data_IF_236950347085
#
_entry.id   IF_236950347085
#
_cell.length_a   1.000
_cell.length_b   1.000
_cell.length_c   1.000
_cell.angle_alpha   90.00
_cell.angle_beta   90.00
_cell.angle_gamma   90.00
#
_symmetry.space_group_name_H-M   'P 1'
#
loop_
_entity.id
_entity.type
_entity.pdbx_description
1 polymer ?
#
# COMPACT_ATOMS: atom_id res chain seq x y z
N UNK A 1 -13.17 6.68 -26.01
CA UNK A 1 -12.60 6.70 -25.26
C UNK A 1 -11.91 5.26 -25.65
N UNK A 2 -10.61 5.05 -25.14
CA UNK A 2 -9.82 3.96 -25.99
C UNK A 2 -10.22 3.07 -24.75
N UNK A 3 -10.15 3.10 -23.54
CA UNK A 3 -10.61 2.38 -22.45
C UNK A 3 -11.92 1.45 -22.95
N UNK A 4 -13.40 2.31 -23.17
CA UNK A 4 -13.97 1.39 -23.95
C UNK A 4 -14.03 0.26 -25.23
N UNK A 5 -13.37 1.03 -26.16
CA UNK A 5 -12.69 0.00 -26.85
C UNK A 5 -12.34 -1.31 -26.75
N UNK A 6 -11.62 -1.47 -25.68
CA UNK A 6 -10.72 -2.40 -24.78
C UNK A 6 -11.71 -3.38 -24.60
N UNK A 7 -12.87 -2.76 -23.34
CA UNK A 7 -13.48 -3.89 -22.77
C UNK A 7 -14.88 -3.93 -23.92
N UNK A 8 -14.92 -3.60 -24.74
CA UNK A 8 -16.20 -4.28 -25.70
C UNK A 8 -15.21 -5.56 -26.90
N UNK A 9 -14.25 -5.69 -27.09
CA UNK A 9 -13.49 -6.50 -27.59
C UNK A 9 -13.43 -7.54 -27.33
N UNK A 10 -13.29 -7.54 -25.98
CA UNK A 10 -13.23 -8.71 -25.05
C UNK A 10 -14.47 -9.07 -24.30
N UNK A 11 -15.49 -8.53 -24.46
CA UNK A 11 -16.67 -8.76 -23.82
C UNK A 11 -17.11 -8.90 -22.11
N UNK A 12 -16.30 -8.02 -21.87
CA UNK A 12 -16.38 -7.74 -20.37
C UNK A 12 -17.22 -6.30 -20.29
N UNK A 13 -17.80 -6.65 -18.84
CA UNK A 13 -18.34 -5.16 -18.55
C UNK A 13 -17.66 -4.38 -18.12
N UNK A 14 -17.82 -3.08 -18.07
CA UNK A 14 -16.69 -1.67 -17.93
C UNK A 14 -16.14 -1.55 -16.39
N UNK A 15 -15.22 -1.53 -15.92
CA UNK A 15 -14.87 -1.55 -14.48
C UNK A 15 -14.36 -0.24 -14.08
N UNK A 16 -14.41 0.27 -12.86
CA UNK A 16 -13.93 1.65 -12.56
C UNK A 16 -12.55 1.81 -12.64
N UNK A 17 -11.75 0.83 -12.35
CA UNK A 17 -10.21 0.46 -11.83
C UNK A 17 -9.78 -0.65 -13.04
N UNK A 18 -8.55 -0.62 -13.56
CA UNK A 18 -7.87 -1.88 -14.35
C UNK A 18 -6.41 -2.41 -13.73
N UNK A 19 -5.71 -2.94 -13.19
CA UNK A 19 -4.50 -3.53 -12.54
C UNK A 19 -4.60 -5.09 -13.09
N UNK A 20 -2.85 -5.09 -13.00
CA UNK A 20 -2.19 -6.17 -14.40
C UNK A 20 -1.57 -7.25 -12.48
N UNK A 21 -1.54 -8.04 -12.45
CA UNK A 21 -1.04 -9.13 -11.93
C UNK A 21 -0.16 -10.34 -12.74
N UNK A 22 1.22 -9.57 -12.48
CA UNK A 22 2.02 -11.30 -13.11
C UNK A 22 1.59 -12.59 -12.07
N UNK A 23 1.38 -13.42 -13.14
CA UNK A 23 1.17 -15.40 -12.68
C UNK A 23 2.02 -16.09 -13.40
N UNK A 24 2.11 -16.98 -12.87
CA UNK A 24 2.49 -18.56 -13.90
C UNK A 24 1.44 -19.04 -14.83
N UNK A 25 1.99 -19.67 -15.53
CA UNK A 25 1.02 -19.92 -17.00
C UNK A 25 -0.10 -21.19 -16.54
N UNK A 26 0.28 -21.81 -15.12
CA UNK A 26 -0.54 -22.75 -14.60
C UNK A 26 -2.10 -22.27 -13.83
N UNK A 27 -1.65 -20.43 -13.96
CA UNK A 27 -2.47 -19.89 -12.80
C UNK A 27 -3.37 -19.19 -13.42
N UNK A 28 -3.49 -19.23 -14.44
CA UNK A 28 -4.05 -17.79 -15.98
C UNK A 28 -5.37 -18.73 -16.07
N UNK A 29 -6.11 -17.98 -15.67
CA UNK A 29 -7.61 -17.44 -15.85
C UNK A 29 -8.36 -17.02 -16.91
N UNK A 30 -9.50 -17.64 -17.70
CA UNK A 30 -10.05 -17.15 -19.01
C UNK A 30 -10.75 -15.54 -18.59
N UNK A 31 -10.70 -14.68 -19.74
CA UNK A 31 -11.28 -13.61 -19.56
C UNK A 31 -12.64 -13.73 -19.40
N UNK A 32 -13.39 -12.82 -18.75
CA UNK A 32 -14.85 -12.93 -18.05
C UNK A 32 -14.88 -13.58 -16.67
N UNK A 33 -14.14 -14.34 -16.14
CA UNK A 33 -14.06 -14.96 -14.96
C UNK A 33 -14.08 -14.06 -14.20
N UNK A 34 -15.16 -14.00 -12.56
CA UNK A 34 -15.47 -13.08 -11.69
C UNK A 34 -14.60 -13.48 -10.37
N UNK A 35 -13.46 -12.81 -9.73
CA UNK A 35 -12.95 -13.08 -8.51
C UNK A 35 -13.63 -12.45 -7.14
N UNK A 36 -14.08 -13.45 -6.60
CA UNK A 36 -14.52 -12.99 -5.11
C UNK A 36 -13.69 -13.44 -4.17
N UNK A 37 -14.01 -13.11 -2.61
CA UNK A 37 -13.42 -12.68 -1.33
C UNK A 37 -13.09 -13.97 -1.04
N UNK A 38 -14.12 -15.04 -1.36
CA UNK A 38 -13.60 -16.48 -0.79
C UNK A 38 -12.37 -17.30 -1.66
N UNK A 39 -11.38 -16.44 -2.81
CA UNK A 39 -10.48 -16.45 -2.97
C UNK A 39 -8.90 -16.68 -2.25
N UNK A 40 -9.11 -15.91 -1.04
CA UNK A 40 -8.53 -15.98 0.22
C UNK A 40 -9.20 -16.76 1.23
N UNK A 41 -8.27 -17.90 1.59
CA UNK A 41 -8.13 -18.24 3.11
C UNK A 41 -7.84 -17.44 4.28
N UNK A 42 -8.90 -17.73 5.48
CA UNK A 42 -8.44 -17.15 6.71
C UNK A 42 -7.23 -17.09 7.29
N UNK A 43 -6.54 -16.45 7.41
CA UNK A 43 -5.19 -17.24 8.11
C UNK A 43 -3.99 -16.77 6.92
N UNK A 44 -4.39 -16.54 5.89
CA UNK A 44 -3.05 -15.87 4.74
C UNK A 44 -2.21 -14.79 4.89
N UNK A 45 -0.93 -15.12 4.64
CA UNK A 45 -0.30 -13.26 4.23
C UNK A 45 -0.95 -13.10 2.96
N UNK A 46 -1.35 -11.99 2.85
CA UNK A 46 -1.41 -11.30 1.76
C UNK A 46 -1.21 -9.79 1.65
N UNK A 47 -0.31 -9.53 0.99
CA UNK A 47 0.58 -8.08 -0.06
C UNK A 47 -0.42 -7.38 -0.04
N UNK A 48 -0.62 -6.36 0.32
CA UNK A 48 -1.50 -5.02 0.31
C UNK A 48 -0.83 -4.22 -0.43
N UNK A 49 -1.20 -3.58 -2.12
CA UNK A 49 -0.59 -1.92 -2.60
C UNK A 49 -1.76 -1.72 -2.59
N UNK A 50 -1.38 -0.09 -1.52
CA UNK A 50 -2.22 0.98 -1.88
C UNK A 50 -1.71 2.47 -1.80
N UNK A 51 -2.57 3.62 -2.32
CA UNK A 51 -2.08 5.07 -2.09
C UNK A 51 -2.36 5.21 -0.71
N UNK A 52 -1.24 5.78 -0.15
CA UNK A 52 -1.16 6.43 1.16
C UNK A 52 -1.99 7.92 1.20
N UNK A 53 -2.37 8.09 2.44
CA UNK A 53 -3.02 9.39 2.51
C UNK A 53 -1.99 10.35 1.97
N UNK A 54 -2.87 11.12 1.47
CA UNK A 54 -1.67 12.17 0.96
C UNK A 54 -1.26 13.48 2.20
N UNK A 55 -0.20 13.69 2.28
CA UNK A 55 0.16 14.89 3.49
C UNK A 55 -0.02 16.11 3.12
N UNK A 56 0.21 17.01 1.55
CA UNK A 56 0.66 17.90 1.12
C UNK A 56 1.97 18.17 0.55
N UNK A 57 2.50 19.21 0.97
CA UNK A 57 4.48 19.58 1.34
C UNK A 57 4.53 19.40 2.50
N UNK A 58 5.72 18.37 3.01
CA UNK A 58 6.11 18.27 3.85
C UNK A 58 7.79 18.61 4.05
N UNK A 59 7.80 19.80 4.87
CA UNK A 59 9.01 20.03 5.80
C UNK A 59 10.10 18.64 6.16
N UNK A 60 11.22 18.91 6.13
CA UNK A 60 12.46 17.78 6.62
C UNK A 60 12.09 16.91 7.81
N UNK A 61 12.19 17.71 8.89
CA UNK A 61 11.48 16.82 9.89
C UNK A 61 10.44 15.67 10.16
N UNK A 62 9.35 16.64 9.45
CA UNK A 62 7.83 15.72 9.24
C UNK A 62 7.83 14.61 8.27
N UNK A 63 8.84 14.91 7.39
CA UNK A 63 8.91 13.86 6.26
C UNK A 63 10.10 12.44 6.37
N UNK A 64 10.99 13.08 7.31
CA UNK A 64 12.16 12.19 7.20
C UNK A 64 12.54 11.75 8.91
N UNK A 65 11.50 12.28 9.76
CA UNK A 65 12.15 12.76 10.99
C UNK A 65 13.15 13.09 11.93
N UNK A 66 14.16 13.76 10.75
CA UNK A 66 15.26 14.99 11.15
C UNK A 66 15.24 15.15 12.43
N UNK A 67 16.16 15.42 13.32
CA UNK A 67 16.60 16.70 14.02
C UNK A 67 16.31 18.14 13.63
N UNK A 68 15.73 18.92 14.44
CA UNK A 68 15.86 20.48 14.51
C UNK A 68 17.12 20.81 15.28
N UNK A 69 17.34 22.35 15.15
CA UNK A 69 18.07 22.79 15.90
C UNK A 69 17.71 23.32 16.84
N UNK A 70 18.33 23.72 17.88
CA UNK A 70 18.53 24.18 19.30
C UNK A 70 17.51 25.60 18.83
N UNK A 71 16.48 24.79 19.77
CA UNK A 71 14.78 26.31 20.39
C UNK A 71 16.01 26.85 20.88
N UNK A 72 16.51 27.52 21.79
CA UNK A 72 17.54 28.66 22.65
C UNK A 72 18.64 28.47 22.70
N UNK A 73 19.31 29.23 22.74
CA UNK A 73 20.95 29.92 23.11
C UNK A 73 21.44 30.63 21.68
N UNK A 74 20.72 31.59 20.75
CA UNK A 74 21.09 32.58 20.10
C UNK A 74 20.31 31.99 18.35
N UNK A 75 19.77 30.63 18.34
CA UNK A 75 19.69 29.93 17.35
C UNK A 75 18.04 31.14 16.83
N UNK A 76 17.95 32.01 15.96
CA UNK A 76 17.32 32.62 15.01
C UNK A 76 16.26 32.19 14.39
N UNK A 77 16.51 31.57 13.56
CA UNK A 77 16.05 31.43 12.11
C UNK A 77 16.15 29.98 11.86
N UNK A 78 17.16 29.34 12.59
CA UNK A 78 17.43 27.72 11.95
C UNK A 78 17.21 26.34 12.81
N UNK A 79 15.84 26.71 13.60
CA UNK A 79 15.34 25.81 14.43
C UNK A 79 14.59 24.45 13.95
N UNK A 80 14.16 24.98 12.57
CA UNK A 80 13.49 23.93 11.71
C UNK A 80 13.67 23.68 10.28
N UNK A 81 15.49 24.08 9.95
CA UNK A 81 15.74 23.92 8.50
C UNK A 81 16.55 22.77 8.49
N UNK A 82 17.15 22.43 7.17
CA UNK A 82 17.76 21.15 6.67
C UNK A 82 19.46 20.97 7.58
N UNK A 83 19.47 22.12 7.61
CA UNK A 83 21.17 22.25 7.94
C UNK A 83 21.82 21.78 7.13
N UNK A 84 23.05 21.72 6.68
CA UNK A 84 23.99 21.84 5.94
C UNK A 84 23.68 20.70 4.10
N UNK A 85 23.26 21.49 3.12
CA UNK A 85 22.84 20.38 1.86
C UNK A 85 24.07 20.24 1.48
N UNK A 86 25.60 20.82 1.68
CA UNK A 86 26.54 20.48 0.86
C UNK A 86 27.69 19.74 1.11
N UNK A 87 29.18 19.82 0.51
CA UNK A 87 30.02 19.07 0.89
C UNK A 87 31.34 20.09 -0.10
N UNK A 88 32.19 20.58 0.54
CA UNK A 88 33.57 21.30 -0.47
C UNK A 88 34.06 19.96 -0.99
N UNK A 89 34.05 19.64 -1.82
CA UNK A 89 35.22 18.70 -2.59
C UNK A 89 34.23 17.62 -3.86
N UNK A 90 35.28 16.94 -4.31
CA UNK A 90 34.96 16.36 -5.62
C UNK A 90 33.17 15.78 -5.85
N UNK A 91 32.94 15.95 -6.75
CA UNK A 91 31.21 15.82 -7.62
C UNK A 91 30.77 14.62 -6.80
N UNK A 92 31.14 13.57 -6.59
CA UNK A 92 30.01 12.73 -5.94
C UNK A 92 29.94 12.13 -4.73
N UNK A 93 29.93 13.79 -3.93
CA UNK A 93 29.38 14.36 -2.34
C UNK A 93 28.18 14.71 -2.35
N UNK A 94 27.47 15.17 -3.84
CA UNK A 94 25.51 15.76 -3.97
C UNK A 94 25.26 14.25 -3.98
N UNK A 95 25.99 12.91 -4.57
CA UNK A 95 24.91 11.70 -4.73
C UNK A 95 25.18 11.29 -3.40
N UNK A 96 25.97 11.30 -2.44
CA UNK A 96 26.34 10.67 -1.20
C UNK A 96 25.67 11.40 0.20
N UNK A 97 26.01 12.86 0.21
CA UNK A 97 25.72 13.66 1.16
C UNK A 97 24.42 14.43 1.25
N UNK A 98 23.47 14.43 0.29
CA UNK A 98 21.90 15.23 0.34
C UNK A 98 20.95 13.98 -0.33
N UNK A 99 21.22 12.77 -1.07
CA UNK A 99 20.03 12.27 -1.10
C UNK A 99 18.84 12.08 -0.37
N UNK A 100 17.92 12.94 -0.31
CA UNK A 100 17.17 12.14 0.18
C UNK A 100 15.80 13.78 0.88
N UNK A 101 16.87 13.92 2.14
CA UNK A 101 15.77 14.56 3.04
C UNK A 101 15.28 15.98 2.25
N UNK A 102 15.01 16.53 1.30
CA UNK A 102 14.45 17.37 0.69
C UNK A 102 13.14 18.16 1.40
N UNK A 103 12.31 19.22 1.68
CA UNK A 103 10.78 18.93 1.65
C UNK A 103 10.20 19.06 0.32
N UNK A 104 9.54 18.20 0.64
CA UNK A 104 8.30 18.18 -0.54
C UNK A 104 7.21 17.25 -0.72
N UNK A 105 6.25 16.81 -1.42
CA UNK A 105 5.40 16.11 -1.23
C UNK A 105 5.25 14.90 -0.50
N UNK A 106 4.09 14.80 0.41
CA UNK A 106 4.65 13.26 1.31
C UNK A 106 2.92 12.74 0.94
N UNK A 107 3.40 10.92 0.06
CA UNK A 107 2.66 10.23 -0.01
C UNK A 107 2.62 9.64 -1.38
N UNK A 108 2.58 8.50 -1.34
CA UNK A 108 2.93 8.16 -2.78
C UNK A 108 2.05 6.28 -2.46
N UNK A 109 2.20 5.47 -3.06
CA UNK A 109 2.45 3.81 -3.26
C UNK A 109 2.65 3.56 -1.95
N UNK A 110 1.98 2.58 -0.86
CA UNK A 110 2.65 1.74 -1.04
C UNK A 110 2.52 0.42 -0.40
N UNK A 111 3.54 -0.65 -0.22
CA UNK A 111 3.55 -2.07 -0.30
C UNK A 111 3.16 -2.25 1.32
N UNK A 112 2.71 -3.14 1.56
CA UNK A 112 2.74 -3.63 3.29
C UNK A 112 2.76 -4.93 2.91
N UNK A 113 3.66 -5.55 3.23
CA UNK A 113 4.20 -7.02 2.84
C UNK A 113 3.27 -7.88 4.37
N UNK A 114 3.32 -9.38 4.34
CA UNK A 114 2.84 -10.03 5.21
C UNK A 114 1.98 -9.66 6.21
N UNK A 115 0.79 -9.15 5.55
CA UNK A 115 -0.10 -8.26 6.88
C UNK A 115 -1.20 -9.54 7.48
N UNK A 116 -0.85 -9.83 8.72
CA UNK A 116 -0.98 -11.16 9.50
C UNK A 116 -1.52 -12.51 9.51
N UNK A 117 -1.42 -13.35 10.20
CA UNK A 117 -0.51 -13.86 11.32
C UNK A 117 -1.18 -15.53 11.46
N UNK A 118 0.06 -16.39 11.30
CA UNK A 118 0.05 -17.91 10.84
C UNK A 118 0.24 -18.10 9.70
N UNK A 119 1.22 -18.85 9.34
CA UNK A 119 1.25 -19.55 8.27
C UNK A 119 0.05 -20.78 7.91
N UNK A 120 -0.59 -20.43 6.71
CA UNK A 120 -1.61 -21.48 6.48
C UNK A 120 -0.64 -22.77 6.26
N UNK A 121 -1.88 -23.62 5.95
CA UNK A 121 -1.21 -25.08 5.21
C UNK A 121 -1.71 -24.61 3.89
N UNK A 122 -0.72 -24.69 3.05
CA UNK A 122 -0.64 -24.14 1.45
C UNK A 122 -1.78 -25.35 0.99
N UNK A 123 -1.90 -26.44 1.42
CA UNK A 123 -3.14 -27.32 0.73
C UNK A 123 -4.57 -26.95 0.98
N UNK A 124 -5.05 -25.86 1.49
CA UNK A 124 -6.37 -25.26 1.54
C UNK A 124 -6.31 -24.39 0.41
N UNK A 125 -5.67 -23.74 -0.46
CA UNK A 125 -5.84 -22.64 -1.20
C UNK A 125 -6.16 -23.07 -2.47
N UNK A 126 -7.12 -22.39 -2.42
CA UNK A 126 -7.79 -23.22 -3.96
C UNK A 126 -7.26 -22.23 -5.29
N UNK A 127 -6.41 -23.27 -5.86
CA UNK A 127 -5.71 -22.71 -6.85
C UNK A 127 -5.87 -23.13 -8.51
N UNK A 128 -6.59 -22.44 -9.58
CA UNK A 128 -6.02 -20.86 -9.73
C UNK A 128 -6.87 -19.89 -9.12
N UNK A 129 -8.22 -20.34 -8.68
CA UNK A 129 -8.84 -19.44 -7.49
C UNK A 129 -10.25 -20.72 -7.31
N UNK A 130 -11.15 -19.87 -6.23
CA UNK A 130 -12.07 -20.38 -5.81
C UNK A 130 -12.94 -19.89 -6.96
N UNK A 131 -13.70 -21.21 -7.67
CA UNK A 131 -15.08 -20.92 -8.83
C UNK A 131 -15.95 -21.49 -7.62
N UNK A 132 -16.85 -20.17 -8.29
CA UNK A 132 -18.35 -20.75 -7.25
C UNK A 132 -18.82 -21.59 -8.07
N UNK A 133 -19.63 -22.61 -7.27
CA UNK A 133 -20.27 -23.72 -7.86
C UNK A 133 -21.94 -22.96 -8.52
N UNK A 134 -22.47 -23.36 -9.41
CA UNK A 134 -23.76 -22.38 -9.85
C UNK A 134 -24.92 -22.96 -9.10
N UNK A 135 -24.90 -23.64 -8.29
CA UNK A 135 -26.06 -24.70 -7.53
C UNK A 135 -25.94 -23.73 -5.81
N UNK A 136 -25.17 -22.97 -5.66
CA UNK A 136 -25.03 -21.99 -4.30
C UNK A 136 -25.27 -20.57 -4.72
N UNK A 137 -26.83 -19.91 -4.16
CA UNK A 137 -27.07 -18.96 -3.81
C UNK A 137 -25.41 -17.89 -3.06
N UNK A 138 -25.05 -17.22 -2.82
CA UNK A 138 -24.27 -16.14 -2.47
C UNK A 138 -24.88 -16.12 -1.02
N UNK A 139 -23.79 -17.02 -0.45
CA UNK A 139 -24.47 -16.91 1.33
C UNK A 139 -24.61 -15.30 1.11
N UNK A 140 -26.09 -14.77 2.35
CA UNK A 140 -26.08 -13.34 2.28
C UNK A 140 -24.71 -13.12 3.64
N UNK A 141 -23.65 -12.87 3.40
CA UNK A 141 -22.70 -12.38 3.57
C UNK A 141 -22.61 -11.24 5.08
N UNK A 142 -23.20 -12.46 6.53
CA UNK A 142 -23.10 -11.46 7.47
C UNK A 142 -22.09 -10.78 7.61
N UNK A 143 -22.29 -9.04 7.72
CA UNK A 143 -20.66 -8.05 7.79
C UNK A 143 -20.10 -8.51 9.07
N UNK A 144 -19.32 -9.40 9.17
CA UNK A 144 -18.08 -9.66 9.74
C UNK A 144 -17.74 -7.76 9.90
N UNK A 145 -18.63 -7.25 10.86
CA UNK A 145 -17.64 -5.83 10.97
C UNK A 145 -17.19 -6.24 12.45
N UNK A 146 -15.76 -6.07 12.20
CA UNK A 146 -14.58 -6.58 13.20
C UNK A 146 -15.34 -5.72 14.54
N UNK A 147 -15.69 -6.30 16.06
CA UNK A 147 -16.18 -5.30 16.96
C UNK A 147 -15.44 -4.36 17.06
N UNK A 148 -15.85 -3.16 16.53
CA UNK A 148 -15.22 -1.43 16.89
C UNK A 148 -14.86 -1.69 18.35
N UNK A 149 -13.99 -2.07 18.97
CA UNK A 149 -13.84 -2.10 20.68
C UNK A 149 -13.53 -0.59 20.78
N UNK A 150 -14.27 -0.39 21.54
CA UNK A 150 -15.02 1.20 22.04
C UNK A 150 -13.03 1.87 22.17
N UNK A 151 -12.49 1.38 22.36
CA UNK A 151 -11.00 2.08 22.46
C UNK A 151 -9.86 1.16 21.19
N UNK A 152 -9.44 2.21 20.50
CA UNK A 152 -8.24 1.27 20.01
C UNK A 152 -6.89 0.41 20.08
N UNK A 153 -7.08 -0.58 19.74
CA UNK A 153 -6.11 -1.02 20.32
C UNK A 153 -4.55 -0.43 20.51
N UNK A 154 -4.43 0.43 19.59
CA UNK A 154 -2.99 1.43 19.69
C UNK A 154 -3.00 2.10 20.90
N UNK A 155 -4.25 2.25 21.82
CA UNK A 155 -4.55 3.14 22.64
C UNK A 155 -4.37 2.25 24.22
N UNK A 156 -4.25 1.06 23.91
CA UNK A 156 -4.31 0.37 25.32
C UNK A 156 -2.94 0.12 25.90
N UNK A 157 -1.75 0.95 25.40
CA UNK A 157 -0.86 0.84 26.43
C UNK A 157 -0.65 1.86 27.37
N UNK A 158 -0.58 1.37 28.70
CA UNK A 158 0.16 2.01 29.59
C UNK A 158 1.30 1.02 30.54
#
# INVERSE_FOLDING_TARGET
>A
MPVLGHFRAQGVALKRKLREFPVTEDAMLPVGTSLGVQHFVPGQYADVTGITRRKGFQRVMKRFDAAGGDASHGCSKAQRTIGSTGVQGTKDAWENGCRGEVPGAKGNFVVIKDAYYKKPDISKLPFPTYLVPEDEDQPELEPLVADLGEVDPFMLAE
#
